data_IF_919134098983
#
_entry.id   IF_919134098983
#
_cell.length_a   1.000
_cell.length_b   1.000
_cell.length_c   1.000
_cell.angle_alpha   90.00
_cell.angle_beta   90.00
_cell.angle_gamma   90.00
#
_symmetry.space_group_name_H-M   'P 1'
#
loop_
_entity.id
_entity.type
_entity.pdbx_description
1 polymer ?
#
# COMPACT_ATOMS: atom_id res chain seq x y z
N UNK A 1 27.12 -25.44 48.49
CA UNK A 1 26.73 -25.30 47.00
C UNK A 1 26.13 -23.93 46.90
N UNK A 2 26.66 -23.38 45.88
CA UNK A 2 26.28 -21.59 45.41
C UNK A 2 25.47 -22.04 44.08
N UNK A 3 24.21 -21.43 43.77
CA UNK A 3 23.32 -21.36 43.12
C UNK A 3 23.25 -20.16 42.61
N UNK A 4 22.48 -19.73 40.90
CA UNK A 4 22.17 -18.34 40.77
C UNK A 4 20.71 -18.47 39.73
N UNK A 5 20.11 -18.12 40.29
CA UNK A 5 18.42 -18.00 40.04
C UNK A 5 18.47 -16.88 39.10
N UNK A 6 18.08 -17.44 37.79
CA UNK A 6 17.52 -16.59 36.66
C UNK A 6 16.35 -16.46 36.40
N UNK A 7 15.33 -15.34 36.18
CA UNK A 7 14.37 -15.18 35.86
C UNK A 7 14.04 -13.88 34.52
N UNK A 8 13.58 -14.32 33.90
CA UNK A 8 12.80 -13.56 32.65
C UNK A 8 11.26 -12.88 33.06
N UNK A 9 11.61 -11.92 32.82
CA UNK A 9 10.61 -10.99 32.66
C UNK A 9 9.33 -11.02 31.03
N UNK A 10 8.73 -12.11 31.13
CA UNK A 10 7.93 -12.36 30.37
C UNK A 10 6.76 -11.46 29.75
N UNK A 11 6.87 -9.99 30.83
CA UNK A 11 5.60 -9.05 30.51
C UNK A 11 5.88 -8.10 29.75
N UNK A 12 7.28 -7.95 30.20
CA UNK A 12 8.22 -6.94 29.56
C UNK A 12 8.32 -7.40 27.82
N UNK A 13 8.29 -9.02 27.58
CA UNK A 13 9.06 -9.38 25.75
C UNK A 13 7.75 -9.10 25.41
N UNK A 14 6.14 -9.94 26.06
CA UNK A 14 5.29 -9.95 25.69
C UNK A 14 4.59 -8.54 25.19
N UNK A 15 4.84 -7.55 25.81
CA UNK A 15 4.69 -5.81 25.19
C UNK A 15 5.44 -5.19 24.25
N UNK A 16 6.75 -5.89 23.89
CA UNK A 16 7.48 -5.35 23.39
C UNK A 16 7.32 -5.87 21.54
N UNK A 17 6.68 -7.45 21.91
CA UNK A 17 6.44 -8.23 20.31
C UNK A 17 5.31 -7.57 19.98
N UNK A 18 4.04 -7.08 21.07
CA UNK A 18 2.93 -6.25 20.57
C UNK A 18 3.10 -5.19 20.13
N UNK A 19 4.00 -4.33 20.36
CA UNK A 19 4.21 -3.06 19.88
C UNK A 19 4.91 -3.29 18.55
N UNK A 20 5.68 -4.39 18.36
CA UNK A 20 6.39 -4.49 17.55
C UNK A 20 5.43 -4.95 16.05
N UNK A 21 4.64 -6.21 16.67
CA UNK A 21 3.28 -6.42 15.37
C UNK A 21 2.40 -5.19 15.41
N UNK A 22 2.25 -4.18 16.25
CA UNK A 22 1.49 -3.09 15.72
C UNK A 22 1.69 -2.34 14.90
N UNK A 23 3.33 -2.38 14.93
CA UNK A 23 4.26 -1.12 14.09
C UNK A 23 4.29 -1.61 12.56
N UNK A 24 4.37 -2.80 12.60
CA UNK A 24 4.58 -3.71 11.13
C UNK A 24 3.11 -3.49 10.48
N UNK A 25 2.61 -3.95 11.16
CA UNK A 25 0.60 -4.12 10.77
C UNK A 25 0.82 -2.29 10.02
N UNK A 26 0.95 -1.32 11.50
CA UNK A 26 0.85 -0.01 10.64
C UNK A 26 1.69 0.38 9.38
N UNK A 27 2.60 0.13 9.19
CA UNK A 27 3.72 0.17 7.94
C UNK A 27 3.62 -0.41 7.20
N UNK A 28 2.65 -1.27 6.97
CA UNK A 28 2.31 -2.71 5.70
C UNK A 28 1.38 -1.84 4.86
N UNK A 29 0.25 -1.17 6.05
CA UNK A 29 -1.18 -0.17 5.69
C UNK A 29 -0.29 0.94 5.25
N UNK A 30 0.47 2.16 5.58
CA UNK A 30 1.16 2.68 5.02
C UNK A 30 1.81 2.51 3.46
N UNK A 31 2.54 1.98 3.68
CA UNK A 31 3.11 1.43 1.96
C UNK A 31 2.46 0.85 1.16
N UNK A 32 1.26 0.53 1.42
CA UNK A 32 0.12 -0.11 0.46
C UNK A 32 -1.01 1.21 -0.26
N UNK A 33 -0.79 2.17 1.10
CA UNK A 33 -1.49 3.87 0.85
C UNK A 33 -0.55 4.08 0.23
N UNK A 34 0.91 4.11 0.00
CA UNK A 34 1.64 4.98 -0.88
C UNK A 34 1.86 4.42 -1.90
N UNK A 35 1.73 3.12 -2.44
CA UNK A 35 1.68 2.44 -3.39
C UNK A 35 0.42 2.62 -4.42
N UNK A 36 -0.88 2.81 -3.48
CA UNK A 36 -1.93 2.91 -4.62
C UNK A 36 -2.08 4.76 -4.73
N UNK A 37 -1.54 5.71 -4.02
CA UNK A 37 -1.86 6.77 -4.44
C UNK A 37 -0.50 7.55 -5.34
N UNK A 38 0.45 6.69 -5.12
CA UNK A 38 1.69 6.78 -6.29
C UNK A 38 0.86 6.68 -7.55
N UNK A 39 0.38 5.45 -8.22
CA UNK A 39 -0.07 4.87 -9.02
C UNK A 39 -1.37 5.78 -9.27
N UNK A 40 -2.00 6.16 -8.78
CA UNK A 40 -3.35 6.86 -8.36
C UNK A 40 -2.83 8.25 -9.46
N UNK A 41 -2.15 8.65 -9.18
CA UNK A 41 -1.20 9.99 -9.55
C UNK A 41 -0.71 10.17 -10.77
N UNK A 42 0.14 9.01 -11.03
CA UNK A 42 0.56 8.39 -12.25
C UNK A 42 -0.52 8.38 -13.17
N UNK A 43 -1.43 7.26 -13.23
CA UNK A 43 -2.80 7.24 -13.76
C UNK A 43 -3.52 8.50 -14.11
N UNK A 44 -3.78 9.54 -13.05
CA UNK A 44 -4.34 11.09 -13.29
C UNK A 44 -3.69 11.81 -14.33
N UNK A 45 -2.21 11.92 -14.11
CA UNK A 45 -1.51 13.05 -14.85
C UNK A 45 -0.68 12.32 -16.30
N UNK A 46 -0.67 11.01 -16.24
CA UNK A 46 -0.10 10.17 -17.63
C UNK A 46 -0.84 9.10 -18.13
N UNK A 47 -1.94 9.37 -19.58
CA UNK A 47 -2.43 8.43 -19.84
C UNK A 47 -2.91 8.99 -21.39
N UNK A 48 -3.50 7.64 -22.44
CA UNK A 48 -3.36 7.40 -23.39
C UNK A 48 -4.86 8.45 -24.26
N UNK A 49 -5.74 8.46 -23.02
CA UNK A 49 -7.04 8.66 -23.67
C UNK A 49 -7.06 10.40 -23.21
N UNK A 50 -8.12 10.56 -24.35
CA UNK A 50 -8.54 12.18 -24.19
C UNK A 50 -9.32 12.72 -23.46
N UNK A 51 -8.97 13.76 -22.74
CA UNK A 51 -9.70 14.39 -20.93
C UNK A 51 -10.01 15.44 -21.73
N UNK A 52 -11.52 15.07 -21.90
CA UNK A 52 -12.36 15.84 -22.56
C UNK A 52 -12.74 16.42 -21.58
N UNK A 53 -13.62 16.16 -20.82
CA UNK A 53 -14.39 17.05 -19.75
C UNK A 53 -13.57 16.76 -17.89
N UNK A 54 -12.78 16.26 -18.05
CA UNK A 54 -11.79 15.78 -16.65
C UNK A 54 -12.30 14.80 -15.90
N UNK A 55 -13.38 14.17 -16.47
CA UNK A 55 -14.24 13.22 -15.38
C UNK A 55 -13.91 12.06 -15.02
N UNK A 56 -13.27 11.21 -16.23
CA UNK A 56 -12.72 9.89 -15.70
C UNK A 56 -11.28 10.24 -14.92
N UNK A 57 -10.05 11.27 -15.80
CA UNK A 57 -9.30 11.96 -14.49
C UNK A 57 -9.07 11.47 -13.29
N UNK A 58 -10.28 12.58 -12.66
CA UNK A 58 -10.47 13.33 -11.24
C UNK A 58 -11.74 12.17 -10.55
N UNK A 59 -12.18 11.05 -11.48
CA UNK A 59 -12.69 9.72 -10.76
C UNK A 59 -11.66 8.97 -10.41
N UNK A 60 -10.31 8.64 -11.00
CA UNK A 60 -9.37 7.83 -10.96
C UNK A 60 -8.82 8.08 -9.58
N UNK A 61 -8.62 7.51 -8.50
CA UNK A 61 -8.60 7.25 -7.19
C UNK A 61 -7.86 5.88 -6.31
N UNK A 62 -7.39 6.01 -5.33
CA UNK A 62 -7.38 5.11 -4.91
C UNK A 62 -7.96 5.02 -3.77
N UNK A 63 -8.43 3.21 -2.65
CA UNK A 63 -8.94 2.66 -2.21
C UNK A 63 -8.40 1.85 -1.18
N UNK A 64 -9.11 2.03 0.14
CA UNK A 64 -7.97 1.04 0.87
C UNK A 64 -7.33 1.66 1.72
N UNK A 65 -6.43 0.94 2.17
CA UNK A 65 -6.44 -0.26 2.26
C UNK A 65 -7.39 -0.95 3.25
N UNK A 66 -7.84 -2.33 3.44
CA UNK A 66 -8.47 -3.32 4.05
C UNK A 66 -8.27 -4.35 3.93
N UNK A 67 -8.33 -5.45 5.10
CA UNK A 67 -8.20 -6.58 5.13
C UNK A 67 -7.19 -6.74 6.23
N UNK A 68 -6.61 -7.80 6.61
CA UNK A 68 -5.54 -8.01 7.70
C UNK A 68 -4.30 -8.60 6.43
N UNK A 69 -2.74 -8.02 7.41
CA UNK A 69 -1.73 -8.39 6.81
C UNK A 69 -1.50 -10.07 7.49
N UNK A 70 -2.30 -10.22 8.80
CA UNK A 70 -2.26 -11.55 9.25
C UNK A 70 -2.76 -13.19 8.89
N UNK A 71 -3.60 -12.47 7.94
CA UNK A 71 -4.52 -13.70 6.76
C UNK A 71 -4.39 -13.69 5.51
N UNK A 72 -3.48 -12.64 4.69
CA UNK A 72 -2.92 -12.59 3.76
C UNK A 72 -4.43 -11.71 2.43
N UNK A 73 -5.20 -11.36 3.70
CA UNK A 73 -6.11 -10.05 2.80
C UNK A 73 -6.02 -9.11 2.85
N UNK A 74 -5.27 -8.33 3.21
CA UNK A 74 -4.74 -7.06 2.82
C UNK A 74 -4.85 -6.71 1.82
N UNK A 75 -5.20 -5.73 1.15
CA UNK A 75 -5.40 -5.21 0.04
C UNK A 75 -5.77 -3.47 -0.46
N UNK A 76 -5.22 -3.07 -1.54
CA UNK A 76 -5.36 -1.97 -1.61
C UNK A 76 -5.57 -1.64 -3.40
N UNK A 77 -6.22 -0.36 -3.84
CA UNK A 77 -6.97 -1.08 -4.83
C UNK A 77 -6.93 0.91 -5.49
N UNK A 78 -6.38 0.81 -7.04
CA UNK A 78 -6.72 2.10 -7.89
C UNK A 78 -8.14 1.83 -8.94
N UNK A 79 -8.81 3.07 -8.46
CA UNK A 79 -10.14 2.83 -9.16
C UNK A 79 -10.36 3.44 -9.70
N UNK A 80 -11.14 3.65 -11.24
CA UNK A 80 -11.25 4.57 -12.16
C UNK A 80 -13.13 4.76 -11.90
N UNK A 81 -13.84 5.41 -11.32
CA UNK A 81 -15.57 5.76 -10.37
C UNK A 81 -16.47 5.89 -11.75
N UNK A 82 -15.65 6.12 -13.23
CA UNK A 82 -17.21 6.55 -14.11
C UNK A 82 -17.70 5.18 -14.83
N UNK A 83 -18.84 5.02 -15.01
CA UNK A 83 -19.67 4.37 -15.66
C UNK A 83 -18.80 3.72 -17.10
N UNK A 84 -18.20 4.38 -17.87
CA UNK A 84 -17.33 4.42 -19.01
C UNK A 84 -16.01 3.92 -18.66
N UNK A 85 -15.23 3.96 -17.83
CA UNK A 85 -13.92 3.31 -17.61
C UNK A 85 -13.74 2.49 -17.67
N UNK A 86 -14.41 1.20 -17.72
CA UNK A 86 -14.15 0.44 -18.30
C UNK A 86 -13.92 -0.15 -19.53
N UNK A 87 -14.69 0.66 -20.11
CA UNK A 87 -14.57 0.19 -21.94
C UNK A 87 -13.38 1.22 -22.20
N UNK A 88 -13.06 2.41 -22.00
CA UNK A 88 -11.80 3.41 -22.13
C UNK A 88 -10.59 2.37 -21.59
N UNK A 89 -10.18 1.64 -20.65
CA UNK A 89 -9.45 0.76 -20.06
C UNK A 89 -9.48 -0.40 -21.21
N UNK A 90 -10.22 -1.03 -21.93
CA UNK A 90 -10.15 -1.85 -22.89
C UNK A 90 -9.48 -1.53 -23.94
N UNK A 91 -10.03 -0.29 -24.46
CA UNK A 91 -9.67 0.07 -25.94
C UNK A 91 -8.01 0.88 -25.77
N UNK A 92 -8.19 1.82 -24.42
CA UNK A 92 -6.76 2.48 -24.09
C UNK A 92 -6.26 2.58 -22.53
N UNK A 93 -5.48 1.09 -22.99
CA UNK A 93 -5.67 0.75 -20.98
C UNK A 93 -4.53 1.85 -20.58
N UNK A 94 -4.72 2.48 -19.17
CA UNK A 94 -4.42 3.59 -18.45
C UNK A 94 -4.10 2.90 -17.10
N UNK A 95 -4.57 1.69 -16.56
CA UNK A 95 -4.54 1.45 -14.74
C UNK A 95 -3.12 0.49 -15.06
N UNK A 96 -3.09 -0.25 -15.49
CA UNK A 96 -1.88 -1.52 -15.93
C UNK A 96 -0.26 -0.57 -16.26
N UNK A 97 -0.59 0.42 -17.45
CA UNK A 97 0.48 1.06 -17.48
C UNK A 97 1.23 1.97 -16.89
N UNK A 98 0.40 2.69 -15.98
CA UNK A 98 0.68 3.42 -14.85
C UNK A 98 1.49 3.04 -13.80
N UNK A 99 0.60 1.48 -13.15
CA UNK A 99 1.76 0.74 -12.75
C UNK A 99 2.79 1.01 -12.79
N UNK A 100 2.71 0.05 -13.86
CA UNK A 100 4.42 0.14 -14.66
C UNK A 100 5.26 0.80 -14.66
N UNK A 101 4.65 2.30 -14.98
CA UNK A 101 5.46 3.37 -15.14
C UNK A 101 6.47 3.63 -13.68
N UNK A 102 5.65 3.27 -12.93
CA UNK A 102 6.22 3.51 -11.28
C UNK A 102 6.46 2.42 -10.25
N UNK A 103 6.75 1.39 -10.78
CA UNK A 103 6.63 -0.07 -10.08
C UNK A 103 7.55 -0.11 -9.31
N UNK A 104 8.88 0.53 -10.12
CA UNK A 104 10.47 0.57 -9.53
C UNK A 104 10.25 1.56 -8.22
N UNK A 105 10.10 2.42 -8.47
CA UNK A 105 9.73 3.59 -7.39
C UNK A 105 9.09 3.01 -6.65
N UNK A 106 7.78 2.54 -6.68
CA UNK A 106 6.99 1.90 -5.74
C UNK A 106 7.44 0.67 -5.00
N UNK A 107 8.15 0.18 -5.64
CA UNK A 107 9.21 -1.15 -4.72
C UNK A 107 9.55 -0.19 -3.59
N UNK A 108 11.07 0.69 -4.43
CA UNK A 108 11.60 1.34 -3.47
C UNK A 108 11.21 2.37 -2.33
N UNK A 109 9.55 2.49 -2.28
CA UNK A 109 9.08 3.48 -1.44
C UNK A 109 8.39 2.75 -0.44
N UNK A 110 8.16 1.44 -0.84
CA UNK A 110 7.63 0.69 0.38
C UNK A 110 9.10 -0.21 0.94
N UNK A 111 9.75 -0.35 -0.16
CA UNK A 111 10.98 -1.19 1.02
C UNK A 111 11.52 -0.17 2.38
N UNK A 112 11.38 1.48 1.98
CA UNK A 112 11.80 2.46 2.94
C UNK A 112 10.97 2.39 4.21
N UNK A 113 9.55 2.63 3.76
CA UNK A 113 8.78 2.48 5.10
C UNK A 113 8.63 1.50 5.97
N UNK A 114 8.78 -0.11 5.06
CA UNK A 114 9.12 -1.25 6.31
C UNK A 114 10.31 -1.28 6.60
N UNK A 115 11.40 -0.77 6.24
CA UNK A 115 12.83 -0.82 6.79
C UNK A 115 12.40 0.02 7.93
N UNK A 116 12.01 1.51 8.12
CA UNK A 116 11.95 2.45 9.17
C UNK A 116 10.85 1.91 10.14
N UNK A 117 9.72 0.78 10.05
CA UNK A 117 9.41 0.33 11.12
C UNK A 117 9.91 -0.76 11.72
N UNK A 118 11.18 -1.33 11.25
CA UNK A 118 12.00 -2.42 11.91
C UNK A 118 13.32 -1.93 12.58
N UNK A 119 13.34 -0.60 12.70
CA UNK A 119 14.61 0.30 13.58
C UNK A 119 14.23 0.46 15.32
#
# INVERSE_FOLDING_TARGET
>A
MLAVGLRLDTAALDASCERLLADFERATEEALTFAAERVATQARTSHPYRNRTGDLESSTHAEGPSGSVWDDSLRTWVVASEEYASYVNARLPFLQPAYDAVASEVDAGVALILAAATR
#
